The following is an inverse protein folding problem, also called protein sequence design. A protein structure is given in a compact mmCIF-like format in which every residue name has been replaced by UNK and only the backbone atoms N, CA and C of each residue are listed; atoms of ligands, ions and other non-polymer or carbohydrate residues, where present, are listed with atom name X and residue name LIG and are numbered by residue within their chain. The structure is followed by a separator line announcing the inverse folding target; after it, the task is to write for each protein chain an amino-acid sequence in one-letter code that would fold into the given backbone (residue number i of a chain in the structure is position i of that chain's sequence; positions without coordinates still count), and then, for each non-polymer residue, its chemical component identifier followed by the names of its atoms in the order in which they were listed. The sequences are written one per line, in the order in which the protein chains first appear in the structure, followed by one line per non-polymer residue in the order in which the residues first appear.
data_IF_778813192326
#
_entry.id   IF_778813192326
#
_cell.length_a   1.000
_cell.length_b   1.000
_cell.length_c   1.000
_cell.angle_alpha   90.00
_cell.angle_beta   90.00
_cell.angle_gamma   90.00
#
_symmetry.space_group_name_H-M   'P 1'
#
loop_
_entity.id
_entity.type
_entity.pdbx_description
1 polymer ?
#
# COMPACT_ATOMS: atom_id res chain seq x y z
N UNK A 1 -10.81 -7.58 -4.66
CA UNK A 1 -10.01 -6.96 -3.99
C UNK A 1 -8.71 -6.33 -4.66
N UNK A 2 -8.63 -4.97 -5.03
CA UNK A 2 -8.12 -3.93 -5.89
C UNK A 2 -6.74 -4.24 -5.60
N UNK A 3 -5.01 -4.51 -5.42
CA UNK A 3 -4.14 -4.13 -4.97
C UNK A 3 -3.54 -2.81 -5.65
N UNK A 4 -2.74 -2.09 -5.28
CA UNK A 4 -2.72 -0.44 -5.52
C UNK A 4 -1.21 -0.76 -5.94
N UNK A 5 -0.30 -1.86 -6.03
CA UNK A 5 0.57 -1.92 -6.21
C UNK A 5 1.10 -3.93 -6.19
N UNK A 6 1.56 -4.42 -7.24
CA UNK A 6 1.94 -5.58 -6.88
C UNK A 6 3.06 -6.11 -7.74
N UNK A 7 4.14 -6.42 -7.25
CA UNK A 7 5.52 -6.56 -7.99
C UNK A 7 6.55 -6.66 -6.99
N UNK A 8 7.69 -7.03 -7.84
CA UNK A 8 9.40 -6.96 -6.95
C UNK A 8 10.03 -5.58 -7.50
N UNK A 9 10.40 -5.28 -5.97
CA UNK A 9 11.19 -3.87 -5.71
C UNK A 9 12.56 -4.25 -5.48
N UNK A 10 13.46 -3.77 -5.71
CA UNK A 10 14.82 -3.76 -5.64
C UNK A 10 15.12 -2.81 -4.28
N UNK A 11 16.29 -3.13 -3.62
CA UNK A 11 16.85 -2.15 -2.45
C UNK A 11 16.26 -0.86 -2.82
N UNK A 12 16.06 -0.04 -1.53
CA UNK A 12 15.71 1.46 -1.77
C UNK A 12 14.26 1.50 -1.11
N UNK A 13 14.02 3.14 -1.09
CA UNK A 13 12.78 3.78 -0.97
C UNK A 13 11.84 3.95 -2.72
N UNK A 14 10.71 3.08 -2.41
CA UNK A 14 9.74 2.65 -3.56
C UNK A 14 8.53 4.24 -3.03
N UNK A 15 8.13 4.87 -3.91
CA UNK A 15 7.06 5.46 -3.58
C UNK A 15 5.85 4.95 -4.93
N UNK A 16 4.34 5.21 -4.30
CA UNK A 16 3.09 4.59 -4.96
C UNK A 16 2.31 5.33 -5.01
N UNK A 17 1.79 6.18 -6.37
CA UNK A 17 0.55 7.28 -5.74
C UNK A 17 -0.64 6.58 -6.08
N UNK A 18 -1.03 6.89 -5.42
CA UNK A 18 -2.96 6.10 -5.28
C UNK A 18 -3.64 7.41 -5.88
N UNK A 19 -4.33 7.45 -6.56
CA UNK A 19 -5.64 8.00 -6.89
C UNK A 19 -6.50 7.70 -6.83
N UNK A 20 -7.08 8.27 -5.26
CA UNK A 20 -8.49 8.16 -4.87
C UNK A 20 -9.81 9.62 -4.70
N UNK A 21 -9.98 9.13 -6.09
CA UNK A 21 -10.78 10.69 -7.04
C UNK A 21 -12.29 9.48 -6.76
N UNK A 22 -12.16 8.41 -6.95
CA UNK A 22 -13.07 7.58 -6.88
C UNK A 22 -13.82 6.83 -5.21
N UNK A 23 -13.20 7.65 -4.34
CA UNK A 23 -13.50 7.03 -3.20
C UNK A 23 -13.98 7.97 -2.44
N UNK A 24 -15.48 8.06 -1.42
CA UNK A 24 -15.82 9.15 -1.08
C UNK A 24 -14.96 9.54 0.15
N UNK A 25 -15.20 10.71 0.67
CA UNK A 25 -14.50 10.85 2.37
C UNK A 25 -14.83 10.00 3.08
N UNK A 26 -13.83 9.83 3.96
CA UNK A 26 -13.99 8.81 5.28
C UNK A 26 -12.47 8.19 5.41
N UNK A 27 -12.47 6.63 6.53
CA UNK A 27 -11.62 6.11 6.52
C UNK A 27 -11.08 4.99 5.96
N UNK A 28 -10.18 4.94 5.55
CA UNK A 28 -9.37 3.69 4.86
C UNK A 28 -8.48 2.90 5.38
N UNK A 29 -8.34 2.05 5.75
CA UNK A 29 -6.89 1.07 5.93
C UNK A 29 -6.28 0.31 4.94
N UNK A 30 -5.28 0.17 4.79
CA UNK A 30 -4.39 -0.07 3.58
C UNK A 30 -3.25 -0.90 4.34
N UNK A 31 -2.71 -1.99 3.56
CA UNK A 31 -2.10 -2.98 4.14
C UNK A 31 -0.66 -3.14 3.34
N UNK A 32 0.51 -3.05 3.56
CA UNK A 32 1.77 -3.12 2.89
C UNK A 32 2.55 -4.13 2.94
N UNK A 33 2.57 -5.42 2.28
CA UNK A 33 3.25 -6.70 2.40
C UNK A 33 4.04 -6.64 1.57
N UNK A 34 5.61 -6.49 2.17
CA UNK A 34 6.97 -7.66 1.42
C UNK A 34 7.13 -9.08 1.06
N UNK A 35 7.21 -9.73 0.98
CA UNK A 35 8.04 -11.28 1.20
C UNK A 35 9.29 -10.73 0.27
N UNK A 36 10.79 -11.21 1.48
CA UNK A 36 12.06 -10.81 0.44
C UNK A 36 12.38 -11.85 0.20
N UNK A 37 13.58 -12.21 -0.35
CA UNK A 37 14.23 -13.32 -1.14
C UNK A 37 13.94 -14.35 -0.47
N UNK A 38 15.00 -14.04 1.14
CA UNK A 38 15.10 -14.87 2.02
C UNK A 38 13.73 -15.70 2.65
N UNK A 39 12.42 -15.52 2.61
CA UNK A 39 11.05 -15.77 2.60
C UNK A 39 10.40 -14.88 3.88
N UNK A 40 11.51 -14.01 4.21
CA UNK A 40 10.76 -13.21 5.09
C UNK A 40 9.46 -12.72 4.93
N UNK A 41 8.49 -12.05 5.64
CA UNK A 41 7.20 -11.44 5.25
C UNK A 41 7.22 -10.39 6.73
N UNK A 42 7.28 -8.83 5.91
CA UNK A 42 7.36 -8.05 6.86
C UNK A 42 5.61 -7.53 6.07
N UNK A 43 4.86 -7.25 7.24
CA UNK A 43 3.37 -6.70 7.32
C UNK A 43 3.81 -5.03 7.91
N UNK A 44 2.81 -4.03 7.48
CA UNK A 44 2.39 -2.92 7.84
C UNK A 44 0.95 -2.30 7.54
N UNK A 45 0.44 -2.47 8.47
CA UNK A 45 -0.82 -1.66 8.48
C UNK A 45 -1.13 -0.34 8.56
N UNK A 46 -1.84 0.69 7.67
CA UNK A 46 -1.99 1.62 7.93
C UNK A 46 -3.21 2.55 7.33
N UNK A 47 -3.62 3.90 8.35
CA UNK A 47 -4.46 4.42 8.41
C UNK A 47 -4.77 5.54 7.50
N UNK A 48 -5.87 6.09 6.39
CA UNK A 48 -6.14 6.83 5.76
C UNK A 48 -7.07 7.58 5.81
N UNK A 49 -6.99 9.14 6.15
CA UNK A 49 -8.74 9.69 6.26
C UNK A 49 -8.40 10.61 5.07
N UNK A 50 -9.27 10.30 4.04
CA UNK A 50 -9.85 10.85 3.11
C UNK A 50 -11.05 12.26 3.22
N UNK A 51 -10.48 13.29 2.59
CA UNK A 51 -11.15 14.20 2.95
C UNK A 51 -11.34 15.40 1.96
N UNK A 52 -12.29 15.18 1.18
CA UNK A 52 -12.85 16.19 -0.22
C UNK A 52 -13.75 17.11 0.42
#
# INVERSE_FOLDING_TARGET
MKSLVDGEYGVGTHQVVFNADNLSSGLYIYRIQVVGDDGHVWVENKKMILMK
#
